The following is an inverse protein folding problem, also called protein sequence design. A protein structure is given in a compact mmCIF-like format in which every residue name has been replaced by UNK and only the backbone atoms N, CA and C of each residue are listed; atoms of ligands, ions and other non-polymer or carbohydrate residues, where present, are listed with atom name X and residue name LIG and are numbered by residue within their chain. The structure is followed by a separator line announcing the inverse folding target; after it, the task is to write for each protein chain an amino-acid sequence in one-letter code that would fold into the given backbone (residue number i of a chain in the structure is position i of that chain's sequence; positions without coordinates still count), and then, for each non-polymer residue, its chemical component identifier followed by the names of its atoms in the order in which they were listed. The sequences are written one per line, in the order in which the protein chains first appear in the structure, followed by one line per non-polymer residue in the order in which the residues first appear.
data_IF_457460129152
#
_entry.id   IF_457460129152
#
_cell.length_a   1.000
_cell.length_b   1.000
_cell.length_c   1.000
_cell.angle_alpha   90.00
_cell.angle_beta   90.00
_cell.angle_gamma   90.00
#
_symmetry.space_group_name_H-M   'P 1'
#
loop_
_entity.id
_entity.type
_entity.pdbx_description
1 polymer ?
#
# COMPACT_ATOMS: atom_id res chain seq x y z
N UNK A 1 9.92 10.56 -10.60
CA UNK A 1 9.34 10.06 -9.15
C UNK A 1 7.48 9.72 -9.05
N UNK A 2 7.52 8.85 -8.81
CA UNK A 2 5.78 8.29 -8.78
C UNK A 2 5.49 8.61 -7.99
N UNK A 3 4.10 9.10 -7.51
CA UNK A 3 3.19 9.10 -6.71
C UNK A 3 1.62 8.10 -7.26
N UNK A 4 1.27 7.25 -5.87
CA UNK A 4 0.60 6.09 -6.13
C UNK A 4 -0.48 6.16 -4.94
N UNK A 5 -1.93 6.28 -5.03
CA UNK A 5 -2.98 6.14 -3.80
C UNK A 5 -3.69 4.78 -4.42
N UNK A 6 -4.22 4.19 -3.50
CA UNK A 6 -4.77 3.21 -3.23
C UNK A 6 -6.00 3.50 -2.44
N UNK A 7 -7.37 2.97 -2.63
CA UNK A 7 -8.70 3.56 -2.21
C UNK A 7 -8.59 1.57 -1.64
N UNK A 8 -8.56 1.18 -0.76
CA UNK A 8 -8.72 -0.18 -0.42
C UNK A 8 -9.97 -0.20 0.36
N UNK A 9 -10.81 -1.50 -0.18
CA UNK A 9 -11.87 -1.84 0.01
C UNK A 9 -11.87 -3.31 1.13
N UNK A 10 -12.25 -2.58 2.52
CA UNK A 10 -11.96 -3.48 2.97
C UNK A 10 -13.48 -4.09 4.00
N UNK A 11 -13.45 -5.45 4.61
CA UNK A 11 -14.75 -5.63 5.31
C UNK A 11 -15.07 -5.16 6.33
N UNK A 12 -16.06 -4.66 7.18
CA UNK A 12 -15.84 -3.65 8.04
C UNK A 12 -15.21 -4.68 9.80
N UNK A 13 -16.19 -6.07 9.63
CA UNK A 13 -15.15 -6.74 10.31
C UNK A 13 -14.32 -7.65 10.29
N UNK A 14 -13.10 -7.27 9.26
CA UNK A 14 -11.73 -7.55 9.37
C UNK A 14 -10.79 -6.62 9.33
N UNK A 15 -11.35 -5.49 9.93
CA UNK A 15 -10.40 -4.03 9.73
C UNK A 15 -9.45 -3.96 10.84
N UNK A 16 -10.03 -4.79 12.02
CA UNK A 16 -8.43 -4.70 13.12
C UNK A 16 -7.71 -5.62 12.39
N UNK A 17 -7.77 -6.95 11.87
CA UNK A 17 -7.04 -8.14 11.40
C UNK A 17 -6.23 -7.38 9.91
N UNK A 18 -6.68 -6.49 9.29
CA UNK A 18 -6.41 -5.75 7.93
C UNK A 18 -5.19 -4.92 7.80
N UNK A 19 -5.72 -3.73 9.22
CA UNK A 19 -4.27 -2.95 9.81
C UNK A 19 -3.42 -3.82 10.57
N UNK A 20 -3.26 -4.99 11.21
CA UNK A 20 -1.87 -5.76 11.57
C UNK A 20 -1.37 -6.15 10.34
N UNK A 21 -0.98 -6.85 9.28
CA UNK A 21 -1.38 -7.26 8.36
C UNK A 21 -0.58 -5.98 7.77
N UNK A 22 -1.47 -4.89 6.96
CA UNK A 22 -0.55 -3.53 6.92
C UNK A 22 0.67 -3.05 6.93
N UNK A 23 0.45 -2.92 8.84
CA UNK A 23 1.28 -2.37 9.30
C UNK A 23 3.00 -3.39 9.38
N UNK A 24 2.86 -4.77 9.21
CA UNK A 24 3.65 -5.65 8.94
C UNK A 24 4.50 -5.20 7.43
N UNK A 25 3.38 -4.92 6.56
CA UNK A 25 4.22 -4.54 5.26
C UNK A 25 4.83 -3.57 5.07
N UNK A 26 4.07 -2.15 6.23
CA UNK A 26 4.53 -0.76 5.97
C UNK A 26 6.27 -1.04 6.98
N UNK A 27 6.18 -1.47 8.02
CA UNK A 27 7.81 -2.35 8.12
C UNK A 27 8.47 -3.14 7.50
N UNK A 28 8.27 -3.59 7.12
CA UNK A 28 9.12 -4.63 5.59
C UNK A 28 9.21 -3.62 4.24
N UNK A 29 8.54 -2.54 3.71
CA UNK A 29 9.07 -1.81 2.99
C UNK A 29 9.93 -1.12 3.58
N UNK A 30 9.73 -0.51 4.66
CA UNK A 30 11.06 0.80 5.48
C UNK A 30 12.22 -0.16 5.80
N UNK A 31 12.22 -1.39 5.52
CA UNK A 31 13.60 -2.11 6.02
C UNK A 31 14.02 -2.23 4.63
N UNK A 32 13.23 -2.76 3.64
CA UNK A 32 13.46 -3.52 2.42
C UNK A 32 13.51 -2.38 1.35
N UNK A 33 12.89 -1.29 0.86
CA UNK A 33 13.01 -0.44 0.03
C UNK A 33 13.27 0.66 0.25
N UNK A 34 14.77 1.07 -0.19
CA UNK A 34 15.17 2.43 -0.41
C UNK A 34 14.62 3.55 -1.58
N UNK A 35 14.09 2.63 -2.23
CA UNK A 35 13.54 3.50 -3.78
C UNK A 35 11.77 4.27 -3.34
N UNK A 36 11.80 3.21 -2.40
CA UNK A 36 10.30 3.67 -1.65
C UNK A 36 9.95 5.00 -0.94
N UNK A 37 9.84 6.42 -1.09
CA UNK A 37 10.19 7.35 -0.13
C UNK A 37 8.93 7.58 0.99
N UNK A 38 7.72 6.66 0.62
CA UNK A 38 6.29 7.01 1.34
C UNK A 38 5.67 5.72 0.88
N UNK A 39 5.44 4.90 2.45
CA UNK A 39 4.56 4.04 2.42
C UNK A 39 3.42 4.30 3.14
N UNK A 40 2.05 4.58 3.27
CA UNK A 40 1.31 4.73 4.21
C UNK A 40 0.03 4.60 4.49
N UNK A 41 -0.83 3.70 5.38
CA UNK A 41 -1.96 3.45 5.35
C UNK A 41 -2.38 4.65 6.33
N UNK A 42 -3.76 5.14 5.44
CA UNK A 42 -4.42 6.10 6.36
C UNK A 42 -5.93 5.79 6.30
N UNK A 43 -7.00 5.93 7.17
CA UNK A 43 -7.96 6.12 6.99
C UNK A 43 -8.48 7.27 6.96
N UNK A 44 -10.06 7.57 6.07
CA UNK A 44 -10.25 9.18 5.95
C UNK A 44 -11.63 8.73 6.87
N UNK A 45 -12.48 10.07 6.96
CA UNK A 45 -13.51 9.95 7.98
C UNK A 45 -14.71 9.48 7.66
N UNK A 46 -14.82 9.09 6.81
CA UNK A 46 -15.67 8.08 6.43
C UNK A 46 -15.21 6.82 6.52
N UNK A 47 -14.37 6.37 7.17
CA UNK A 47 -14.01 5.10 7.43
C UNK A 47 -13.29 4.35 6.61
N UNK A 48 -13.11 4.88 5.30
CA UNK A 48 -12.19 3.96 4.78
C UNK A 48 -10.57 4.20 4.65
N UNK A 49 -10.12 3.02 3.80
CA UNK A 49 -8.82 2.95 3.83
C UNK A 49 -7.55 3.57 2.04
N UNK A 50 -7.09 4.05 2.84
CA UNK A 50 -6.09 4.72 1.63
C UNK A 50 -4.32 4.68 2.13
N UNK A 51 -3.64 3.79 0.70
CA UNK A 51 -2.29 4.03 0.88
C UNK A 51 -2.02 4.91 -0.02
N UNK A 52 -1.19 5.67 0.74
CA UNK A 52 -0.52 6.70 -0.07
C UNK A 52 0.72 6.33 -0.29
N UNK A 53 1.56 6.57 -1.40
CA UNK A 53 2.74 5.73 -1.98
C UNK A 53 3.86 6.86 -2.59
N UNK A 54 4.98 6.92 -2.39
CA UNK A 54 5.81 7.62 -3.37
C UNK A 54 7.58 7.22 -4.02
N UNK A 55 7.57 6.96 -4.77
CA UNK A 55 8.75 5.71 -5.49
C UNK A 55 9.52 6.34 -5.73
N UNK A 56 10.99 6.90 -5.76
CA UNK A 56 11.93 7.67 -6.25
C UNK A 56 11.97 7.09 -8.19
N UNK A 57 11.58 5.92 -8.67
CA UNK A 57 11.64 5.55 -10.05
C UNK A 57 10.79 4.95 -10.71
N UNK A 58 10.23 4.11 -11.56
CA UNK A 58 9.69 3.10 -12.26
C UNK A 58 10.45 1.57 -11.77
N UNK A 59 11.58 1.56 -11.20
CA UNK A 59 11.95 0.70 -11.30
C UNK A 59 11.92 0.10 -9.57
N UNK A 60 11.57 1.14 -8.92
CA UNK A 60 11.23 1.31 -7.55
C UNK A 60 10.16 0.85 -6.90
N UNK A 61 9.30 1.18 -7.75
CA UNK A 61 8.11 0.29 -8.17
C UNK A 61 7.51 -1.01 -8.68
N UNK A 62 8.24 -1.28 -9.59
CA UNK A 62 8.32 -2.33 -9.81
C UNK A 62 8.85 -3.22 -8.56
N UNK A 63 9.71 -3.06 -8.21
CA UNK A 63 10.51 -3.84 -7.42
C UNK A 63 9.21 -3.90 -6.21
N UNK A 64 8.73 -2.92 -5.68
CA UNK A 64 7.48 -3.08 -4.88
C UNK A 64 6.72 -4.15 -4.70
N UNK A 65 5.92 -4.24 -6.49
CA UNK A 65 5.09 -5.33 -6.60
C UNK A 65 5.67 -6.57 -6.54
N UNK A 66 6.90 -7.03 -6.62
CA UNK A 66 7.51 -8.13 -7.12
C UNK A 66 8.18 -8.19 -5.37
N UNK A 67 8.28 -7.65 -4.60
CA UNK A 67 9.11 -8.15 -3.56
C UNK A 67 8.28 -9.30 -2.26
N UNK A 68 9.13 -10.27 -1.85
CA UNK A 68 7.97 -11.26 -1.09
C UNK A 68 7.49 -11.04 0.08
N UNK A 69 7.71 -9.36 0.85
CA UNK A 69 6.52 -9.04 1.80
C UNK A 69 5.46 -8.35 1.12
N UNK A 70 5.59 -8.44 -0.18
CA UNK A 70 4.36 -7.67 -0.88
C UNK A 70 2.96 -8.92 -1.28
N UNK A 71 4.35 -9.76 -1.66
CA UNK A 71 3.41 -10.85 -1.72
C UNK A 71 2.80 -11.85 -0.34
N UNK A 72 3.61 -11.50 0.99
CA UNK A 72 3.33 -11.87 1.91
C UNK A 72 1.99 -11.67 2.65
N UNK A 73 1.69 -9.80 2.28
CA UNK A 73 0.81 -9.37 2.43
C UNK A 73 -0.41 -10.16 1.95
N UNK A 74 -0.37 -9.65 0.35
CA UNK A 74 -1.11 -9.98 -0.35
C UNK A 74 -2.44 -11.35 0.26
N UNK A 75 -1.26 -12.09 0.50
CA UNK A 75 -1.59 -13.54 1.47
C UNK A 75 -2.80 -12.93 2.67
N UNK A 76 -2.16 -12.49 3.34
CA UNK A 76 -2.79 -11.92 4.71
C UNK A 76 -3.56 -11.13 4.37
N UNK A 77 -3.93 -10.58 3.77
CA UNK A 77 -5.29 -9.80 3.14
C UNK A 77 -6.26 -11.08 2.80
N UNK A 78 -6.04 -12.17 2.30
CA UNK A 78 -6.84 -13.05 2.06
C UNK A 78 -8.16 -13.24 3.22
N UNK A 79 -9.31 -12.66 2.30
CA UNK A 79 -10.50 -12.91 3.15
C UNK A 79 -11.16 -11.82 3.36
N UNK A 80 -10.06 -10.80 3.71
CA UNK A 80 -10.49 -9.38 4.50
C UNK A 80 -10.75 -8.16 3.77
N UNK A 81 -10.50 -8.42 1.99
CA UNK A 81 -10.96 -7.29 1.31
C UNK A 81 -12.86 -7.38 1.02
N UNK A 82 -13.72 -6.97 0.66
CA UNK A 82 -14.78 -6.34 0.11
C UNK A 82 -14.85 -6.72 -1.51
N UNK A 83 -13.70 -5.82 -2.00
CA UNK A 83 -13.35 -5.78 -3.75
C UNK A 83 -11.96 -5.98 -3.85
N UNK A 84 -11.85 -5.17 -5.22
CA UNK A 84 -10.46 -4.80 -5.70
C UNK A 84 -10.43 -3.71 -5.12
N UNK A 85 -9.24 -3.05 -5.22
CA UNK A 85 -8.66 -1.39 -5.05
C UNK A 85 -8.61 -0.93 -6.19
N UNK A 86 -9.18 0.33 -5.63
CA UNK A 86 -9.03 1.68 -6.91
C UNK A 86 -7.69 2.19 -6.37
N UNK A 87 -6.55 2.34 -7.92
CA UNK A 87 -5.07 2.76 -7.62
C UNK A 87 -5.26 3.34 -8.73
N UNK A 88 -4.40 4.80 -8.52
CA UNK A 88 -4.29 5.78 -9.11
C UNK A 88 -2.65 6.11 -9.06
N UNK A 89 -2.34 5.92 -10.52
CA UNK A 89 -0.54 6.25 -10.83
C UNK A 89 -0.34 8.00 -11.18
N UNK A 90 0.77 8.08 -10.34
CA UNK A 90 0.93 9.62 -11.13
C UNK A 90 2.32 9.72 -11.21
N UNK A 91 2.54 10.80 -12.14
CA UNK A 91 4.13 11.46 -11.83
C UNK A 91 3.83 12.56 -11.40
N UNK A 92 4.70 12.33 -10.27
CA UNK A 92 5.63 13.92 -9.03
C UNK A 92 5.80 14.68 -10.37
N UNK A 93 5.30 16.17 -9.99
CA UNK A 93 6.01 17.91 -10.42
C UNK A 93 6.89 18.14 -9.72
N UNK A 94 7.97 18.13 -10.16
CA UNK A 94 8.82 18.62 -9.22
C UNK A 94 10.11 19.78 -9.90
N UNK A 95 10.84 20.72 -8.80
CA UNK A 95 11.28 21.28 -10.20
C UNK A 95 12.79 21.19 -10.56
#
# INVERSE_FOLDING_TARGET
MIGVTAKLNVKPEAAEEFEGVFLDLMDAVKANEPGCLMYQLCRDDDGDYWVLEMYESEEALAAHGQSEHFKAAGAGFKGKMGGPPEIKRMRAITR
#
